data_IF_279603294079
#
_entry.id   IF_279603294079
#
_cell.length_a   1.000
_cell.length_b   1.000
_cell.length_c   1.000
_cell.angle_alpha   90.00
_cell.angle_beta   90.00
_cell.angle_gamma   90.00
#
_symmetry.space_group_name_H-M   'P 1'
#
loop_
_entity.id
_entity.type
_entity.pdbx_description
1 polymer ?
#
# COMPACT_ATOMS: atom_id res chain seq x y z
N UNK A 1 -5.95 20.48 -6.77
CA UNK A 1 -5.55 18.94 -5.90
C UNK A 1 -6.36 18.74 -4.87
N UNK A 2 -7.44 18.09 -5.01
CA UNK A 2 -8.64 17.92 -4.52
C UNK A 2 -8.76 15.97 -4.06
N UNK A 3 -7.25 15.59 -3.57
CA UNK A 3 -7.53 14.36 -3.35
C UNK A 3 -7.37 13.91 -1.60
N UNK A 4 -8.28 14.07 -0.91
CA UNK A 4 -8.57 13.08 0.15
C UNK A 4 -9.39 13.80 0.85
N UNK A 5 -10.61 13.29 0.52
CA UNK A 5 -11.48 13.68 1.63
C UNK A 5 -12.12 12.48 2.28
N UNK A 6 -10.85 11.84 2.36
CA UNK A 6 -10.44 10.23 3.05
C UNK A 6 -9.77 10.82 4.65
N UNK A 7 -10.47 11.23 5.32
CA UNK A 7 -10.18 11.10 7.01
C UNK A 7 -9.06 10.20 7.11
N UNK A 8 -9.00 8.79 6.38
CA UNK A 8 -8.60 7.77 7.26
C UNK A 8 -7.48 6.91 6.16
N UNK A 9 -7.30 7.55 5.17
CA UNK A 9 -5.87 7.11 4.80
C UNK A 9 -4.35 7.15 5.34
N UNK A 10 -4.64 5.35 5.86
CA UNK A 10 -3.44 4.95 6.63
C UNK A 10 -1.72 4.51 6.04
N UNK A 11 -1.79 4.75 5.13
CA UNK A 11 -0.69 4.15 4.23
C UNK A 11 -0.23 4.65 2.41
N UNK A 12 0.41 5.00 2.12
CA UNK A 12 0.85 5.40 0.46
C UNK A 12 2.18 4.69 0.88
N UNK A 13 2.54 4.06 -0.45
CA UNK A 13 3.71 3.64 -0.91
C UNK A 13 3.88 4.12 -2.28
N UNK A 14 5.15 4.44 -2.57
CA UNK A 14 5.56 4.62 -4.03
C UNK A 14 6.59 4.31 -4.49
N UNK A 15 6.42 3.74 -5.72
CA UNK A 15 8.08 2.68 -6.48
C UNK A 15 8.24 3.70 -7.73
N UNK A 16 9.83 4.11 -8.11
CA UNK A 16 10.09 4.08 -9.30
C UNK A 16 9.55 3.06 -10.77
N UNK A 17 9.40 3.08 -11.30
CA UNK A 17 8.26 2.93 -12.39
C UNK A 17 9.38 1.84 -13.32
N UNK A 18 10.27 1.56 -12.94
CA UNK A 18 11.45 0.23 -13.00
C UNK A 18 10.31 -1.02 -13.63
N UNK A 19 10.03 -1.14 -14.65
CA UNK A 19 8.93 -2.06 -15.00
C UNK A 19 7.57 -1.91 -15.10
N UNK A 20 7.21 -0.56 -15.55
CA UNK A 20 5.58 -0.47 -16.25
C UNK A 20 5.62 -0.26 -17.47
N UNK A 21 4.87 -1.32 -18.53
CA UNK A 21 4.86 -1.02 -19.65
C UNK A 21 4.35 0.33 -20.11
N UNK A 22 3.43 1.20 -19.04
CA UNK A 22 2.47 1.92 -19.47
C UNK A 22 2.94 4.06 -19.14
N UNK A 23 4.75 3.74 -19.51
CA UNK A 23 5.18 4.84 -18.99
C UNK A 23 5.80 5.29 -17.82
N UNK A 24 7.03 5.64 -17.76
CA UNK A 24 7.65 6.54 -17.06
C UNK A 24 7.63 7.31 -15.67
N UNK A 25 5.95 6.88 -15.46
CA UNK A 25 5.19 7.66 -14.21
C UNK A 25 5.51 6.97 -13.11
N UNK A 26 6.00 7.86 -11.74
CA UNK A 26 5.81 7.39 -10.52
C UNK A 26 4.53 6.79 -10.24
N UNK A 27 4.30 5.46 -9.13
CA UNK A 27 2.99 4.85 -8.99
C UNK A 27 2.45 5.54 -7.35
N UNK A 28 1.62 5.59 -7.68
CA UNK A 28 1.48 5.47 -5.91
C UNK A 28 0.44 4.66 -5.55
N UNK A 29 0.82 3.72 -4.40
CA UNK A 29 -0.34 2.62 -3.84
C UNK A 29 -0.68 3.43 -2.58
N UNK A 30 -1.88 2.63 -2.36
CA UNK A 30 -2.66 3.39 -1.45
C UNK A 30 -3.86 2.36 -0.86
N UNK A 31 -4.43 2.63 0.33
CA UNK A 31 -4.73 1.47 1.20
C UNK A 31 -5.80 2.36 2.22
N UNK A 32 -7.21 1.87 1.84
CA UNK A 32 -8.34 2.64 2.77
C UNK A 32 -9.07 1.96 3.58
N UNK A 33 -8.83 1.93 5.28
CA UNK A 33 -9.41 1.45 6.16
C UNK A 33 -10.51 1.16 6.75
N UNK A 34 -11.12 2.04 6.09
CA UNK A 34 -13.07 2.31 6.16
C UNK A 34 -13.33 1.25 5.46
N UNK A 35 -13.28 1.97 3.78
CA UNK A 35 -13.58 0.92 2.88
C UNK A 35 -13.16 -0.40 2.77
N UNK A 36 -12.48 -0.74 3.38
CA UNK A 36 -11.51 -2.27 3.09
C UNK A 36 -10.63 -2.17 2.13
N UNK A 37 -10.40 -1.08 1.00
CA UNK A 37 -9.69 -1.22 -0.46
C UNK A 37 -8.49 -1.13 0.01
N UNK A 38 -7.48 -1.69 -1.61
CA UNK A 38 -6.40 -1.19 -1.82
C UNK A 38 -6.32 -1.10 -3.30
N UNK A 39 -5.37 0.12 -3.67
CA UNK A 39 -5.38 0.18 -5.31
C UNK A 39 -4.10 0.87 -5.55
N UNK A 40 -3.41 1.03 -6.47
CA UNK A 40 -2.75 2.05 -7.14
C UNK A 40 -3.27 3.23 -8.23
N UNK A 41 -2.93 4.13 -8.66
CA UNK A 41 -2.77 4.99 -9.21
C UNK A 41 -1.62 5.43 -9.95
N UNK A 42 -1.64 6.60 -11.07
CA UNK A 42 -0.16 7.28 -11.46
C UNK A 42 -0.14 8.90 -10.12
N UNK A 43 0.61 9.03 -10.27
CA UNK A 43 0.87 10.11 -9.39
C UNK A 43 0.02 11.47 -9.47
N UNK A 44 -0.09 11.87 -11.08
CA UNK A 44 -0.79 12.90 -11.51
C UNK A 44 -2.36 12.59 -11.09
N UNK A 45 -2.92 11.68 -10.31
CA UNK A 45 -4.04 11.00 -9.90
C UNK A 45 -4.62 10.41 -11.56
N UNK A 46 -4.03 10.37 -12.35
CA UNK A 46 -4.90 9.34 -13.27
C UNK A 46 -4.37 7.91 -13.34
N UNK A 47 -5.57 6.91 -14.21
CA UNK A 47 -5.38 5.66 -13.95
C UNK A 47 -5.35 4.66 -12.63
N UNK A 48 -6.96 4.93 -11.89
CA UNK A 48 -6.68 4.35 -10.64
C UNK A 48 -7.27 3.01 -11.19
N UNK A 49 -6.33 2.27 -10.12
CA UNK A 49 -6.68 0.89 -10.27
C UNK A 49 -6.89 0.30 -9.13
N UNK A 50 -8.43 -1.11 -9.51
CA UNK A 50 -8.52 -1.18 -7.73
C UNK A 50 -7.98 -2.79 -7.94
N UNK A 51 -7.03 -2.79 -6.58
CA UNK A 51 -6.50 -4.37 -6.14
C UNK A 51 -7.83 -5.38 -5.37
N UNK A 52 -8.29 -6.17 -6.25
CA UNK A 52 -9.41 -7.28 -5.28
C UNK A 52 -8.32 -8.40 -4.18
N UNK A 53 -7.66 -7.80 -3.48
CA UNK A 53 -6.83 -8.41 -2.17
C UNK A 53 -8.56 -8.32 -1.10
N UNK A 54 -8.39 -9.60 -0.78
CA UNK A 54 -9.50 -10.14 0.09
C UNK A 54 -9.06 -10.14 2.03
N UNK A 55 -7.56 -9.83 1.95
CA UNK A 55 -7.13 -9.80 3.45
C UNK A 55 -7.19 -8.47 3.94
N UNK A 56 -8.01 -6.95 4.01
CA UNK A 56 -8.07 -6.01 3.74
C UNK A 56 -8.87 -5.48 5.05
N UNK A 57 -9.43 -5.87 6.20
CA UNK A 57 -10.40 -5.73 7.02
C UNK A 57 -10.09 -4.57 7.83
N UNK A 58 -8.55 -4.07 7.41
CA UNK A 58 -8.19 -2.80 8.48
C UNK A 58 -6.53 -2.69 8.71
N UNK A 59 -6.48 -2.00 7.06
CA UNK A 59 -5.09 -1.99 6.54
C UNK A 59 -4.54 -0.59 7.75
N UNK A 60 -3.44 -0.88 8.58
CA UNK A 60 -2.78 -0.09 9.35
C UNK A 60 -1.64 0.60 8.43
N UNK A 61 -0.68 0.33 7.49
CA UNK A 61 0.17 0.17 7.01
C UNK A 61 0.96 -0.36 6.18
N UNK A 62 1.23 -0.12 4.85
CA UNK A 62 1.53 -0.88 4.04
C UNK A 62 2.94 -0.25 3.35
N UNK A 63 3.71 -1.02 2.38
CA UNK A 63 5.07 -0.93 1.89
C UNK A 63 4.93 -2.05 0.83
N UNK A 64 5.48 -1.49 -0.80
CA UNK A 64 5.58 -2.21 -1.50
C UNK A 64 7.37 -2.48 -1.45
N UNK A 65 7.66 -3.30 -2.02
CA UNK A 65 8.95 -3.99 -2.85
C UNK A 65 9.00 -4.64 -3.86
N UNK A 66 9.77 -4.64 -4.71
CA UNK A 66 9.61 -5.44 -6.10
C UNK A 66 8.02 -5.67 -6.42
N UNK A 67 7.79 -7.05 -6.87
CA UNK A 67 7.09 -7.44 -7.59
C UNK A 67 5.27 -7.52 -6.12
N UNK A 68 5.60 -7.37 -4.99
CA UNK A 68 5.14 -7.39 -3.49
C UNK A 68 4.26 -6.82 -2.74
N UNK A 69 2.99 -6.33 -2.73
CA UNK A 69 2.35 -5.63 -1.76
C UNK A 69 2.59 -6.18 -0.23
N UNK A 70 2.79 -5.19 0.50
CA UNK A 70 3.40 -5.59 2.07
C UNK A 70 2.23 -4.63 2.28
N UNK A 71 1.48 -5.20 3.31
CA UNK A 71 0.50 -4.61 4.41
C UNK A 71 -0.07 -5.20 6.13
N UNK A 72 0.51 -4.70 7.06
CA UNK A 72 -0.39 -4.75 8.48
C UNK A 72 -1.89 -4.27 8.41
N UNK A 73 -2.43 -5.66 9.03
CA UNK A 73 -4.07 -5.30 9.12
C UNK A 73 -4.03 -5.47 10.81
N UNK A 74 -4.79 -4.51 11.44
CA UNK A 74 -5.04 -4.51 13.09
C UNK A 74 -5.95 -5.15 13.30
N UNK A 75 -6.94 -5.74 12.27
CA UNK A 75 -8.44 -6.59 13.05
C UNK A 75 -7.56 -8.36 12.81
N UNK A 76 -7.30 -8.50 11.58
CA UNK A 76 -6.71 -9.87 11.56
C UNK A 76 -5.72 -10.12 12.47
N UNK A 77 -4.60 -8.78 13.18
CA UNK A 77 -3.01 -8.79 13.26
C UNK A 77 -2.24 -9.34 12.74
N UNK A 78 -2.07 -9.44 11.20
CA UNK A 78 -1.43 -10.31 10.54
C UNK A 78 -0.30 -9.04 10.12
N UNK A 79 0.12 -9.46 9.26
CA UNK A 79 1.41 -9.01 8.01
C UNK A 79 0.93 -9.83 7.07
N UNK A 80 0.64 -9.28 5.67
CA UNK A 80 0.32 -10.08 4.79
C UNK A 80 0.97 -9.27 3.54
N UNK A 81 1.82 -10.44 2.39
CA UNK A 81 2.23 -10.06 1.15
C UNK A 81 1.34 -10.78 0.26
N UNK A 82 1.38 -10.09 -0.56
CA UNK A 82 0.22 -10.31 -2.15
C UNK A 82 1.06 -9.91 -3.36
N UNK A 83 0.83 -10.31 -4.46
CA UNK A 83 1.03 -10.11 -5.76
C UNK A 83 0.80 -8.43 -5.96
N UNK A 84 1.45 -7.43 -6.44
CA UNK A 84 1.67 -5.85 -5.90
C UNK A 84 -0.15 -5.44 -7.22
N UNK A 85 -0.22 -6.28 -8.24
CA UNK A 85 -0.72 -5.63 -9.34
C UNK A 85 -2.44 -6.34 -9.24
N UNK A 86 -2.41 -7.91 -9.39
CA UNK A 86 -3.38 -8.62 -8.58
C UNK A 86 -3.89 -8.91 -7.81
N UNK A 87 -3.66 -8.65 -6.02
CA UNK A 87 -3.87 -8.88 -4.86
C UNK A 87 -3.77 -10.48 -4.83
N UNK A 88 -3.43 -11.02 -5.60
CA UNK A 88 -3.59 -12.79 -5.61
C UNK A 88 -2.54 -13.04 -4.36
N UNK A 89 -2.19 -14.17 -4.63
CA UNK A 89 -1.06 -15.08 -3.81
C UNK A 89 -0.89 -14.60 -1.98
N UNK A 90 -1.59 -13.94 -1.59
CA UNK A 90 -1.67 -13.52 -0.24
C UNK A 90 -1.32 -14.83 1.11
N UNK A 91 -0.04 -14.26 1.72
CA UNK A 91 0.65 -15.30 1.81
C UNK A 91 0.54 -14.28 3.52
N UNK A 92 0.04 -15.13 4.59
CA UNK A 92 0.88 -14.52 5.78
C UNK A 92 2.09 -14.25 6.34
N UNK A 93 2.87 -13.31 6.41
CA UNK A 93 3.86 -13.65 6.55
C UNK A 93 4.26 -13.48 8.49
N UNK A 94 3.50 -12.79 9.11
CA UNK A 94 3.68 -12.94 10.40
C UNK A 94 2.12 -12.34 11.24
N UNK A 95 1.84 -13.30 12.59
CA UNK A 95 0.84 -13.11 13.39
C UNK A 95 1.03 -12.85 14.09
N UNK A 96 0.74 -11.04 14.77
CA UNK A 96 0.82 -10.60 15.85
C UNK A 96 -0.36 -10.98 17.41
N UNK A 97 0.57 -10.52 18.20
CA UNK A 97 -0.75 -10.62 19.69
C UNK A 97 -1.21 -9.01 19.73
N UNK A 98 0.10 -8.17 19.52
CA UNK A 98 -0.15 -6.44 19.34
C UNK A 98 -0.33 -6.15 18.21
N UNK A 99 -1.14 -4.59 18.20
CA UNK A 99 -1.91 -4.12 16.98
C UNK A 99 -0.75 -4.16 16.00
N UNK A 100 -0.19 -4.32 14.67
CA UNK A 100 1.14 -3.69 14.01
C UNK A 100 0.15 -2.41 13.66
N UNK A 101 1.27 -1.17 13.84
CA UNK A 101 1.48 -0.02 13.67
C UNK A 101 1.84 0.61 12.40
N UNK A 102 3.24 -0.26 11.90
CA UNK A 102 4.19 0.44 10.81
C UNK A 102 4.76 -1.06 10.24
N UNK A 103 4.74 -0.88 9.05
CA UNK A 103 5.55 -1.76 8.21
C UNK A 103 6.67 -1.14 7.44
N UNK A 104 8.25 -1.48 7.69
CA UNK A 104 8.94 -0.82 6.44
C UNK A 104 10.05 -1.93 5.88
N UNK A 105 10.38 -2.30 4.59
CA UNK A 105 11.00 -2.77 4.15
C UNK A 105 12.59 -1.72 3.91
N UNK A 106 13.50 -2.56 4.61
CA UNK A 106 14.48 -1.98 4.71
C UNK A 106 15.86 -2.46 3.69
N UNK A 107 16.06 -2.67 2.24
CA UNK A 107 17.69 -2.58 1.48
C UNK A 107 18.45 -1.83 1.52
N UNK A 108 19.72 -2.49 1.51
CA UNK A 108 21.01 -1.32 0.97
C UNK A 108 21.05 -0.13 -0.16
N UNK A 109 19.52 -0.40 -0.94
CA UNK A 109 19.72 -0.13 -2.19
C UNK A 109 18.22 0.74 -2.26
N UNK A 110 17.33 0.76 -1.53
CA UNK A 110 15.95 1.18 -1.30
C UNK A 110 15.98 2.94 -1.46
N UNK A 111 15.84 3.31 -2.47
CA UNK A 111 14.96 5.01 -2.67
C UNK A 111 14.11 5.13 -2.25
N UNK A 112 13.52 5.84 -1.31
CA UNK A 112 12.53 5.87 -0.43
C UNK A 112 11.94 7.23 -1.14
N UNK A 113 10.56 6.84 -1.87
CA UNK A 113 9.98 8.02 -1.81
C UNK A 113 9.10 8.69 -0.73
N UNK A 114 9.44 9.29 0.05
CA UNK A 114 8.22 9.98 1.14
C UNK A 114 6.90 10.66 0.71
N UNK A 115 5.78 10.10 -0.10
CA UNK A 115 5.03 10.71 -0.06
C UNK A 115 4.38 10.91 1.28
N UNK A 116 4.61 12.36 1.84
CA UNK A 116 4.27 12.76 2.85
C UNK A 116 2.37 12.53 2.81
N UNK A 117 2.03 11.66 3.24
CA UNK A 117 0.52 11.06 3.35
C UNK A 117 0.30 11.03 5.09
N UNK A 118 0.50 12.52 5.83
CA UNK A 118 0.08 12.81 6.99
C UNK A 118 -0.66 13.61 6.20
N UNK A 119 -2.26 13.12 6.63
CA UNK A 119 -3.46 14.29 6.69
C UNK A 119 -3.15 15.07 7.98
N UNK A 120 -2.96 16.20 8.08
CA UNK A 120 -2.89 16.69 9.46
C UNK A 120 -4.12 17.31 10.05
N UNK A 121 -4.79 16.80 10.62
CA UNK A 121 -6.06 16.92 11.24
C UNK A 121 -7.29 17.44 10.92
#
# INVERSE_FOLDING_TARGET
MYWATAEWLFGCACISSQGNPLNHLYLLFWADAHLNEVGFMNLDGGARHHIPAKRTSHISSMTVFDDHLFWSDWNLREVIRADKWTGQNETVLKTTTQLPSDIRVILHEMVFCYANCHATI
#
